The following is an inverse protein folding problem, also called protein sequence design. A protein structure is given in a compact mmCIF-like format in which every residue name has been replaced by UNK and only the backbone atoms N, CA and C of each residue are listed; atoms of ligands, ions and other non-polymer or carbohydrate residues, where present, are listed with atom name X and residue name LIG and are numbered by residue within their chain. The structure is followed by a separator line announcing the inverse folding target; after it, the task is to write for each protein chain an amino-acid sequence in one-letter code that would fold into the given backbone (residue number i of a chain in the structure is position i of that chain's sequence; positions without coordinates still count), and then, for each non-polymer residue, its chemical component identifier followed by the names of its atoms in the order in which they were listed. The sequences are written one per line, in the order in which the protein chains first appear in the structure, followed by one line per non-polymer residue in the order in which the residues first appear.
data_IF_455083956154
#
_entry.id   IF_455083956154
#
_cell.length_a   1.000
_cell.length_b   1.000
_cell.length_c   1.000
_cell.angle_alpha   90.00
_cell.angle_beta   90.00
_cell.angle_gamma   90.00
#
_symmetry.space_group_name_H-M   'P 1'
#
loop_
_entity.id
_entity.type
_entity.pdbx_description
1 polymer ?
#
# COMPACT_ATOMS: atom_id res chain seq x y z
N UNK A 1 -11.16 9.56 -16.19
CA UNK A 1 -10.28 8.40 -15.41
C UNK A 1 -10.03 7.39 -16.78
N UNK A 2 -8.68 7.04 -16.70
CA UNK A 2 -8.24 6.07 -18.04
C UNK A 2 -7.71 4.98 -17.10
N UNK A 3 -8.07 3.47 -17.16
CA UNK A 3 -6.87 2.44 -16.25
C UNK A 3 -6.46 2.24 -17.66
N UNK A 4 -5.05 1.72 -17.49
CA UNK A 4 -4.60 0.52 -18.00
C UNK A 4 -3.83 -0.78 -17.32
N UNK A 5 -4.57 -1.57 -17.74
CA UNK A 5 -4.58 -3.07 -17.00
C UNK A 5 -4.12 -3.93 -18.00
N UNK A 6 -3.41 -5.51 -17.57
CA UNK A 6 -3.43 -6.02 -18.43
C UNK A 6 -4.48 -7.29 -18.44
N UNK A 7 -5.71 -7.16 -17.26
CA UNK A 7 -6.82 -8.27 -17.46
C UNK A 7 -7.86 -7.28 -17.12
N UNK A 8 -8.88 -7.74 -17.20
CA UNK A 8 -10.14 -7.08 -17.39
C UNK A 8 -10.35 -6.49 -15.97
N UNK A 9 -11.17 -5.39 -15.61
CA UNK A 9 -11.40 -4.96 -14.15
C UNK A 9 -12.74 -5.40 -14.05
N UNK A 10 -12.53 -5.11 -12.59
CA UNK A 10 -14.34 -5.57 -12.96
C UNK A 10 -15.15 -4.48 -13.31
N UNK A 11 -16.95 -5.15 -13.25
CA UNK A 11 -17.61 -4.53 -14.02
C UNK A 11 -18.42 -3.09 -13.19
N UNK A 12 -17.34 -2.84 -11.93
CA UNK A 12 -17.54 -1.17 -11.50
C UNK A 12 -16.96 -0.48 -11.83
N UNK A 13 -16.04 -1.15 -13.00
CA UNK A 13 -15.40 0.16 -13.08
C UNK A 13 -16.06 1.55 -13.94
N UNK A 14 -15.86 2.86 -13.25
CA UNK A 14 -16.44 4.04 -14.29
C UNK A 14 -14.98 4.78 -14.92
N UNK A 15 -15.58 4.26 -16.40
CA UNK A 15 -14.09 4.83 -16.94
C UNK A 15 -14.36 4.43 -18.23
N UNK A 16 -12.42 4.89 -19.01
CA UNK A 16 -12.07 3.83 -20.17
C UNK A 16 -11.06 2.95 -19.41
N UNK A 17 -11.36 1.85 -19.81
CA UNK A 17 -10.33 0.69 -19.59
C UNK A 17 -9.40 0.87 -20.76
N UNK A 18 -8.37 0.59 -20.46
CA UNK A 18 -7.24 0.50 -22.04
C UNK A 18 -6.77 -0.92 -21.71
N UNK A 19 -6.41 -1.87 -22.25
CA UNK A 19 -5.47 -3.04 -22.50
C UNK A 19 -4.47 -3.07 -22.48
N UNK A 20 -3.00 -3.30 -21.69
CA UNK A 20 -1.74 -2.80 -21.89
C UNK A 20 -0.81 -3.20 -20.71
N UNK A 21 0.45 -3.15 -21.08
CA UNK A 21 1.62 -3.58 -20.15
C UNK A 21 2.45 -1.93 -19.61
N UNK A 22 2.48 -1.50 -18.49
CA UNK A 22 3.36 -0.61 -17.93
C UNK A 22 4.89 -0.50 -18.81
N UNK A 23 5.53 -1.74 -18.85
CA UNK A 23 7.24 -1.61 -20.05
C UNK A 23 6.85 -1.57 -21.38
N UNK A 24 5.71 -1.36 -21.85
CA UNK A 24 5.27 -1.29 -23.15
C UNK A 24 5.68 0.66 -23.33
N UNK A 25 6.57 1.04 -23.28
CA UNK A 25 6.55 3.06 -23.44
C UNK A 25 6.07 3.33 -24.35
N UNK A 26 5.62 3.09 -25.32
CA UNK A 26 5.13 3.32 -26.73
C UNK A 26 3.41 3.08 -26.27
N UNK A 27 3.09 2.71 -26.02
CA UNK A 27 1.80 2.08 -25.76
C UNK A 27 1.04 3.33 -24.87
N UNK A 28 2.32 3.73 -23.61
CA UNK A 28 2.18 4.37 -22.30
C UNK A 28 1.60 5.98 -22.98
N UNK A 29 2.63 5.91 -24.12
CA UNK A 29 3.04 7.18 -24.58
C UNK A 29 1.60 7.68 -26.06
N UNK A 30 1.01 6.66 -26.39
CA UNK A 30 0.13 6.56 -27.07
C UNK A 30 -1.51 7.31 -26.07
N UNK A 31 -1.61 6.38 -25.31
CA UNK A 31 -2.26 6.82 -23.80
C UNK A 31 -2.23 8.43 -23.81
N UNK A 32 -1.19 8.44 -23.39
CA UNK A 32 -0.95 10.03 -23.07
C UNK A 32 -1.75 10.65 -23.71
N UNK A 33 -1.38 10.73 -25.20
CA UNK A 33 -1.40 11.36 -26.36
C UNK A 33 -2.94 11.09 -26.33
N UNK A 34 -3.51 10.52 -26.77
CA UNK A 34 -5.16 10.21 -27.29
C UNK A 34 -6.24 10.80 -25.78
N UNK A 35 -5.99 10.87 -24.80
CA UNK A 35 -6.50 10.94 -23.57
C UNK A 35 -6.00 12.44 -23.19
N UNK A 36 -5.36 12.92 -23.25
CA UNK A 36 -4.68 14.15 -22.77
C UNK A 36 -4.11 13.94 -21.22
N UNK A 37 -3.69 12.69 -21.11
CA UNK A 37 -3.05 12.75 -19.44
C UNK A 37 -2.62 13.72 -19.02
N UNK A 38 -2.73 14.56 -17.78
CA UNK A 38 -2.11 15.42 -17.10
C UNK A 38 -1.67 14.44 -15.64
N UNK A 39 -1.85 13.56 -14.84
CA UNK A 39 -1.83 13.11 -13.93
C UNK A 39 -2.03 11.60 -14.10
N UNK A 40 -0.78 10.48 -13.32
CA UNK A 40 -0.25 9.44 -14.03
C UNK A 40 -0.57 8.74 -12.09
N UNK A 41 -1.67 7.72 -11.67
CA UNK A 41 -1.63 6.73 -10.72
C UNK A 41 -0.66 6.04 -11.26
N UNK A 42 0.27 4.93 -10.96
CA UNK A 42 1.20 4.09 -11.28
C UNK A 42 1.24 3.18 -10.29
N UNK A 43 0.32 2.78 -10.55
CA UNK A 43 0.03 1.42 -9.14
C UNK A 43 0.36 0.10 -9.45
N UNK A 44 0.72 -0.01 -11.05
CA UNK A 44 1.28 -1.33 -11.58
C UNK A 44 2.13 -1.97 -10.91
N UNK A 45 2.24 -3.33 -10.29
CA UNK A 45 4.05 -3.46 -9.58
C UNK A 45 3.64 -5.27 -9.54
N UNK A 46 4.51 -5.94 -9.55
CA UNK A 46 4.43 -7.49 -8.67
C UNK A 46 5.19 -7.12 -7.27
N UNK A 47 4.18 -7.54 -6.63
CA UNK A 47 4.37 -7.48 -4.92
C UNK A 47 5.21 -8.83 -4.42
N UNK A 48 5.20 -8.85 -3.00
CA UNK A 48 6.22 -9.40 -2.14
C UNK A 48 6.59 -10.92 -2.33
N UNK A 49 5.46 -11.58 -2.62
CA UNK A 49 5.80 -13.26 -2.88
C UNK A 49 6.13 -13.00 -4.29
N UNK A 50 5.50 -12.43 -4.99
CA UNK A 50 5.98 -12.27 -7.16
C UNK A 50 6.93 -12.08 -6.29
N UNK A 51 7.77 -11.41 -6.02
CA UNK A 51 8.56 -10.66 -6.15
C UNK A 51 10.63 -11.64 -5.76
N UNK A 52 9.90 -12.21 -4.80
CA UNK A 52 10.98 -13.42 -4.26
C UNK A 52 11.13 -14.43 -4.86
N UNK A 53 9.54 -15.21 -5.92
CA UNK A 53 9.92 -16.15 -7.32
C UNK A 53 10.39 -15.94 -8.37
N UNK A 54 10.45 -14.86 -8.33
CA UNK A 54 10.73 -13.55 -9.64
C UNK A 54 11.76 -12.39 -9.71
N UNK A 55 12.80 -12.69 -9.20
CA UNK A 55 13.43 -10.95 -8.67
C UNK A 55 13.48 -10.30 -10.14
N UNK A 56 13.86 -10.97 -11.26
CA UNK A 56 14.51 -10.28 -12.23
C UNK A 56 13.14 -9.56 -12.93
N UNK A 57 11.55 -10.16 -13.07
CA UNK A 57 10.31 -9.70 -13.53
C UNK A 57 10.15 -9.07 -12.82
N UNK A 58 10.38 -8.65 -11.24
CA UNK A 58 10.30 -7.99 -10.58
C UNK A 58 10.79 -6.59 -10.50
N UNK A 59 12.01 -6.65 -11.03
CA UNK A 59 12.89 -5.49 -11.04
C UNK A 59 12.13 -4.56 -12.91
N UNK A 60 11.97 -5.85 -13.57
CA UNK A 60 12.00 -5.41 -14.77
C UNK A 60 10.64 -4.49 -14.84
N UNK A 61 9.31 -4.99 -13.89
CA UNK A 61 8.35 -4.46 -13.84
C UNK A 61 8.16 -3.33 -13.02
N UNK A 62 9.05 -3.69 -11.85
CA UNK A 62 8.22 -2.32 -10.96
C UNK A 62 9.17 -1.33 -10.94
N UNK A 63 10.68 -0.86 -11.87
CA UNK A 63 11.59 -0.40 -12.38
C UNK A 63 11.58 0.19 -13.41
N UNK A 64 11.27 -0.95 -13.93
CA UNK A 64 11.14 -0.34 -15.93
C UNK A 64 9.88 0.06 -16.03
N UNK A 65 8.78 -0.13 -15.30
CA UNK A 65 7.78 0.78 -15.26
C UNK A 65 7.69 2.03 -14.88
N UNK A 66 8.14 2.20 -13.59
CA UNK A 66 8.44 3.26 -13.31
C UNK A 66 9.06 4.21 -13.76
N UNK A 67 10.21 3.83 -14.25
CA UNK A 67 11.20 4.38 -15.46
C UNK A 67 10.54 4.87 -16.78
N UNK A 68 9.56 3.95 -17.00
CA UNK A 68 9.03 4.83 -18.79
C UNK A 68 7.90 5.50 -17.97
N UNK A 69 7.07 5.59 -16.86
CA UNK A 69 6.49 6.94 -16.38
C UNK A 69 6.97 7.78 -16.31
N UNK A 70 7.87 8.28 -15.84
CA UNK A 70 8.88 8.95 -15.31
C UNK A 70 9.27 9.69 -16.61
N UNK A 71 10.07 9.11 -17.33
CA UNK A 71 10.43 9.72 -18.64
C UNK A 71 9.11 10.16 -19.14
N UNK A 72 8.10 9.78 -19.23
CA UNK A 72 7.03 10.53 -20.09
C UNK A 72 6.29 11.91 -19.10
N UNK A 73 6.78 11.41 -17.72
CA UNK A 73 6.53 13.06 -16.62
C UNK A 73 7.01 13.76 -17.59
N UNK A 74 8.39 13.35 -18.02
CA UNK A 74 9.30 14.76 -18.20
C UNK A 74 8.93 15.61 -19.40
N UNK A 75 8.76 14.36 -20.71
CA UNK A 75 8.18 14.94 -21.65
C UNK A 75 6.72 15.50 -21.83
N UNK A 76 5.67 15.47 -21.19
CA UNK A 76 4.42 15.67 -20.90
C UNK A 76 4.02 16.63 -19.89
N UNK A 77 5.36 16.49 -18.96
CA UNK A 77 5.12 17.65 -17.68
C UNK A 77 3.79 16.67 -17.01
N UNK A 78 3.69 15.56 -16.78
CA UNK A 78 2.62 14.85 -15.84
C UNK A 78 2.81 14.93 -14.51
N UNK A 79 2.17 15.12 -13.51
CA UNK A 79 2.04 14.22 -12.35
C UNK A 79 2.08 13.52 -11.95
N UNK A 80 2.72 12.78 -11.21
CA UNK A 80 3.08 10.89 -10.56
C UNK A 80 2.76 10.72 -9.67
N UNK A 81 1.65 9.68 -8.92
CA UNK A 81 1.37 9.38 -7.75
C UNK A 81 2.18 7.84 -7.96
N UNK A 82 3.01 7.72 -6.90
CA UNK A 82 3.76 5.85 -6.79
C UNK A 82 3.73 5.43 -5.76
N UNK A 83 2.88 4.34 -5.14
CA UNK A 83 2.71 3.71 -3.95
C UNK A 83 4.13 2.76 -3.32
N UNK A 84 4.90 3.38 -2.26
CA UNK A 84 6.15 2.75 -2.00
C UNK A 84 4.71 2.11 -0.83
N UNK A 85 5.81 1.47 0.13
CA UNK A 85 5.57 0.32 1.18
C UNK A 85 6.39 0.67 2.65
N UNK A 86 5.81 0.29 3.79
CA UNK A 86 6.72 -0.41 5.26
C UNK A 86 8.05 -1.38 4.40
N UNK A 87 7.81 -2.44 3.34
CA UNK A 87 8.63 -2.69 2.84
C UNK A 87 9.91 -2.25 2.62
N UNK A 88 9.77 -0.99 2.30
CA UNK A 88 11.12 0.03 2.49
C UNK A 88 12.01 -0.29 3.38
N UNK A 89 11.42 -0.41 4.39
CA UNK A 89 12.42 -0.49 5.62
C UNK A 89 12.80 -1.69 6.22
N UNK A 90 13.68 -2.17 6.40
CA UNK A 90 14.59 -3.30 7.44
C UNK A 90 15.07 -3.69 8.44
N UNK A 91 15.55 -4.38 9.03
CA UNK A 91 15.96 -4.80 9.82
C UNK A 91 16.46 -3.87 11.31
N UNK A 92 17.06 -3.29 10.28
CA UNK A 92 18.26 -1.60 11.04
C UNK A 92 17.57 -0.62 11.44
N UNK A 93 15.85 -0.30 11.04
CA UNK A 93 15.13 0.60 10.76
C UNK A 93 14.77 0.31 12.36
N UNK A 94 14.84 1.52 12.82
CA UNK A 94 13.69 1.67 13.94
C UNK A 94 12.70 1.71 14.03
N UNK A 95 12.84 0.84 15.23
CA UNK A 95 11.02 0.23 15.26
C UNK A 95 10.05 0.50 15.64
N UNK A 96 9.94 1.55 16.56
CA UNK A 96 9.33 2.27 17.05
C UNK A 96 8.82 3.80 16.85
N UNK A 97 8.32 4.24 16.78
CA UNK A 97 7.93 6.01 16.08
C UNK A 97 8.58 5.90 15.47
N UNK A 98 9.01 5.12 13.58
CA UNK A 98 10.10 5.54 12.59
C UNK A 98 9.82 6.81 12.05
N UNK A 99 10.59 7.16 11.86
CA UNK A 99 11.10 9.14 11.66
C UNK A 99 10.87 8.70 10.30
N UNK A 100 10.39 9.76 9.37
CA UNK A 100 10.25 10.11 8.07
C UNK A 100 12.08 9.95 7.33
N UNK A 101 12.88 10.31 8.39
CA UNK A 101 14.43 10.34 7.75
C UNK A 101 14.88 9.04 8.68
N UNK A 102 15.02 7.57 7.96
CA UNK A 102 15.24 6.78 8.23
C UNK A 102 16.02 5.72 7.41
N UNK A 103 16.91 5.13 8.39
CA UNK A 103 17.99 3.72 7.61
C UNK A 103 16.61 2.91 6.71
N UNK A 104 17.08 2.60 5.53
CA UNK A 104 16.01 1.98 4.23
C UNK A 104 17.05 0.61 4.06
N UNK A 105 17.25 -0.06 4.47
CA UNK A 105 17.73 -1.47 4.34
C UNK A 105 16.85 -2.65 4.24
N UNK A 106 15.83 -2.92 2.60
CA UNK A 106 15.27 -3.92 3.35
C UNK A 106 15.98 -5.38 2.66
N UNK A 107 15.38 -6.08 3.40
CA UNK A 107 15.69 -7.73 2.96
C UNK A 107 15.23 -8.46 1.51
N UNK A 108 14.46 -8.08 1.24
CA UNK A 108 13.49 -8.15 -0.06
C UNK A 108 13.82 -7.96 -1.08
N UNK A 109 13.38 -8.54 -2.24
CA UNK A 109 13.27 -7.52 -4.16
C UNK A 109 12.09 -6.53 -3.67
N UNK A 110 11.19 -6.97 -3.03
CA UNK A 110 10.17 -6.01 -3.50
C UNK A 110 10.42 -4.79 -2.72
N UNK A 111 11.03 -4.88 -0.93
CA UNK A 111 11.79 -3.46 -0.43
C UNK A 111 12.14 -3.07 -1.28
N UNK A 112 13.62 -3.67 -1.78
CA UNK A 112 14.61 -2.82 -2.81
C UNK A 112 14.31 -2.13 -3.67
N UNK A 113 13.34 -2.45 -4.42
CA UNK A 113 11.91 -1.84 -5.95
C UNK A 113 11.65 -0.60 -5.07
N UNK A 114 11.30 -1.06 -4.02
CA UNK A 114 10.51 0.53 -2.90
C UNK A 114 11.84 1.53 -2.65
N UNK A 115 12.88 0.98 -2.29
CA UNK A 115 13.61 2.12 -2.05
C UNK A 115 14.23 3.02 -3.38
N UNK A 116 14.90 1.96 -4.62
CA UNK A 116 14.85 2.17 -5.74
C UNK A 116 14.28 3.38 -6.02
N UNK A 117 12.54 2.71 -6.11
CA UNK A 117 11.65 3.60 -6.66
C UNK A 117 11.60 5.21 -6.02
N UNK A 118 11.73 4.87 -4.42
CA UNK A 118 11.96 6.57 -3.78
C UNK A 118 12.80 7.81 -4.32
N UNK A 119 14.11 6.79 -4.48
CA UNK A 119 15.21 7.76 -4.90
C UNK A 119 15.30 7.91 -6.24
N UNK A 120 15.05 7.11 -7.22
CA UNK A 120 14.52 7.15 -8.63
C UNK A 120 13.27 8.22 -8.71
N UNK A 121 12.13 8.38 -7.92
CA UNK A 121 10.93 9.66 -8.18
C UNK A 121 11.53 11.31 -7.80
N UNK A 122 12.57 11.03 -6.18
CA UNK A 122 12.84 12.14 -6.24
C UNK A 122 13.85 12.33 -6.85
N UNK A 123 14.63 11.67 -7.57
CA UNK A 123 16.03 12.38 -8.66
C UNK A 123 15.36 13.04 -9.81
N UNK A 124 14.34 12.19 -10.24
CA UNK A 124 13.24 13.03 -11.71
C UNK A 124 12.53 14.28 -11.25
N UNK A 125 12.33 14.55 -9.66
CA UNK A 125 11.78 15.84 -9.24
C UNK A 125 12.86 16.46 -9.04
N UNK A 126 14.46 16.67 -8.73
CA UNK A 126 14.96 17.48 -8.44
C UNK A 126 16.13 17.56 -9.68
N UNK A 127 16.07 16.70 -10.82
CA UNK A 127 16.67 16.71 -12.22
C UNK A 127 16.31 17.27 -13.24
N UNK A 128 14.42 16.90 -13.39
CA UNK A 128 13.89 17.20 -14.18
C UNK A 128 12.16 18.06 -13.53
N UNK A 129 12.16 18.44 -12.43
CA UNK A 129 10.70 19.11 -12.28
C UNK A 129 9.60 18.48 -11.90
N UNK A 130 9.96 17.11 -12.29
CA UNK A 130 8.57 16.54 -12.27
C UNK A 130 8.22 16.28 -10.42
N UNK A 131 6.56 16.29 -11.03
CA UNK A 131 5.74 16.45 -9.41
C UNK A 131 5.61 14.78 -9.16
N UNK A 132 6.88 14.24 -8.83
CA UNK A 132 6.48 13.07 -8.21
C UNK A 132 5.77 12.80 -6.44
N UNK A 133 5.32 12.23 -6.70
CA UNK A 133 4.25 11.98 -5.24
C UNK A 133 4.16 10.90 -4.54
N UNK A 134 4.71 10.25 -3.48
CA UNK A 134 4.82 8.57 -3.03
C UNK A 134 4.25 8.14 -1.56
N UNK A 135 3.81 7.24 -1.20
CA UNK A 135 3.22 7.43 0.04
C UNK A 135 4.04 5.72 0.58
N UNK A 136 4.45 5.80 1.61
CA UNK A 136 4.99 4.42 2.30
C UNK A 136 3.49 3.54 3.15
N UNK A 137 2.98 3.04 2.18
CA UNK A 137 1.24 2.59 2.95
C UNK A 137 1.80 1.16 4.02
N UNK A 138 1.01 1.61 4.64
CA UNK A 138 1.16 -0.21 6.38
C UNK A 138 0.20 -0.68 5.82
N UNK A 139 0.20 -1.60 6.28
CA UNK A 139 -0.96 -3.26 5.69
C UNK A 139 -1.91 -2.48 5.35
N UNK A 140 -2.81 -2.84 4.70
CA UNK A 140 -3.78 -2.08 4.09
C UNK A 140 -5.04 -3.16 4.44
N UNK A 141 -6.48 -2.58 4.85
CA UNK A 141 -6.75 -3.40 5.31
C UNK A 141 -8.45 -3.10 4.69
N UNK A 142 -8.91 -4.15 3.51
CA UNK A 142 -10.23 -3.60 2.64
C UNK A 142 -10.76 -5.22 2.81
N UNK A 143 -12.08 -5.04 2.14
CA UNK A 143 -12.79 -6.01 2.07
C UNK A 143 -13.22 -6.40 0.59
N UNK A 144 -13.27 -5.19 -0.24
CA UNK A 144 -13.71 -5.17 -1.94
C UNK A 144 -12.99 -6.24 -2.67
N UNK A 145 -12.14 -5.55 -2.54
CA UNK A 145 -11.57 -7.70 -2.97
C UNK A 145 -10.86 -8.76 -2.00
N UNK A 146 -10.39 -9.71 -2.77
CA UNK A 146 -10.06 -11.06 -2.11
C UNK A 146 -8.83 -10.93 -1.45
N UNK A 147 -8.35 -11.43 0.15
CA UNK A 147 -7.41 -11.56 0.56
C UNK A 147 -6.31 -11.84 0.12
N UNK A 148 -5.01 -11.71 -0.41
CA UNK A 148 -3.72 -12.03 -1.01
C UNK A 148 -3.01 -12.81 0.58
N UNK A 149 -1.85 -13.24 -0.60
CA UNK A 149 -0.82 -13.97 0.80
C UNK A 149 0.07 -12.92 1.36
N UNK A 150 -0.26 -11.54 1.70
CA UNK A 150 0.38 -11.02 2.63
C UNK A 150 0.90 -11.09 3.97
N UNK A 151 1.99 -10.72 4.25
CA UNK A 151 2.69 -10.76 5.98
C UNK A 151 0.94 -10.12 6.55
N UNK A 152 0.76 -8.86 6.04
CA UNK A 152 -0.40 -8.33 6.83
C UNK A 152 -1.74 -8.37 6.61
N UNK A 153 -1.92 -9.49 5.96
CA UNK A 153 -3.61 -10.21 5.06
C UNK A 153 -4.14 -10.97 6.66
N UNK A 154 -3.45 -11.51 7.16
CA UNK A 154 -4.25 -11.90 8.38
C UNK A 154 -5.21 -10.77 8.89
N UNK A 155 -5.00 -9.73 9.13
CA UNK A 155 -6.07 -9.02 9.38
C UNK A 155 -7.07 -8.73 8.62
N UNK A 156 -7.44 -9.43 7.65
CA UNK A 156 -8.37 -10.15 6.63
C UNK A 156 -8.87 -11.07 6.58
N UNK A 157 -8.46 -11.72 6.89
CA UNK A 157 -8.70 -13.61 6.57
C UNK A 157 -9.23 -14.02 7.98
N UNK A 158 -9.03 -13.38 8.98
CA UNK A 158 -9.39 -13.33 10.19
C UNK A 158 -11.02 -12.96 10.19
N UNK A 159 -11.73 -12.25 9.45
CA UNK A 159 -13.17 -11.30 9.26
C UNK A 159 -14.07 -12.62 8.42
N UNK A 160 -13.39 -12.95 7.65
CA UNK A 160 -13.73 -14.70 6.59
C UNK A 160 -14.05 -15.44 7.86
N UNK A 161 -12.88 -16.05 8.50
CA UNK A 161 -12.84 -17.27 9.46
C UNK A 161 -14.30 -17.06 10.70
N UNK A 162 -13.95 -15.78 11.27
CA UNK A 162 -14.70 -15.41 12.25
C UNK A 162 -16.44 -15.41 11.95
N UNK A 163 -16.71 -14.77 10.56
CA UNK A 163 -18.25 -14.89 10.10
C UNK A 163 -18.66 -16.67 9.59
N UNK A 164 -17.48 -17.48 9.16
CA UNK A 164 -17.66 -18.38 8.23
C UNK A 164 -17.01 -19.37 9.49
N UNK A 165 -16.43 -19.37 9.70
CA UNK A 165 -16.15 -20.91 10.84
C UNK A 165 -16.01 -20.36 12.58
N UNK A 166 -16.39 -19.22 12.77
CA UNK A 166 -16.25 -19.10 14.33
C UNK A 166 -14.66 -19.19 15.04
N UNK A 167 -13.40 -19.57 14.33
CA UNK A 167 -12.38 -20.09 15.20
C UNK A 167 -11.59 -19.62 13.85
N UNK A 168 -9.88 -19.07 14.25
CA UNK A 168 -9.00 -18.89 13.31
C UNK A 168 -8.25 -19.37 13.82
N UNK A 169 -6.87 -19.45 12.87
CA UNK A 169 -5.47 -19.86 13.31
C UNK A 169 -4.58 -18.49 12.80
N UNK A 170 -4.21 -17.93 13.60
CA UNK A 170 -3.55 -16.48 13.46
C UNK A 170 -1.76 -17.34 12.95
N UNK A 171 -1.17 -16.53 12.16
CA UNK A 171 0.17 -16.91 11.45
C UNK A 171 1.19 -15.89 12.42
N UNK A 172 0.63 -15.01 12.81
CA UNK A 172 1.39 -14.61 13.79
C UNK A 172 1.41 -14.31 15.63
N UNK A 173 2.57 -14.06 16.16
CA UNK A 173 1.89 -14.01 17.60
C UNK A 173 0.77 -12.80 17.92
N UNK A 174 0.21 -13.40 19.20
CA UNK A 174 -0.52 -12.15 19.65
C UNK A 174 -0.34 -11.11 19.72
N UNK A 175 0.77 -10.45 20.57
CA UNK A 175 1.80 -9.34 20.80
C UNK A 175 2.62 -8.61 19.39
N UNK A 176 2.40 -9.30 18.72
CA UNK A 176 3.25 -8.83 16.83
C UNK A 176 2.50 -7.03 16.66
N UNK A 177 2.75 -6.64 16.62
CA UNK A 177 1.97 -4.89 16.64
C UNK A 177 2.91 -4.71 14.92
N UNK A 178 2.29 -4.55 14.36
CA UNK A 178 2.07 -4.01 12.98
C UNK A 178 1.37 -2.63 12.51
N UNK A 179 1.85 -1.48 11.64
CA UNK A 179 1.13 -0.30 11.61
C UNK A 179 -0.04 -0.90 10.14
N UNK A 180 -1.00 -0.39 10.57
CA UNK A 180 -2.33 -0.63 9.81
C UNK A 180 -2.93 0.83 9.51
N UNK A 181 -3.97 0.01 8.22
CA UNK A 181 -4.95 1.59 7.35
C UNK A 181 -6.18 0.76 6.94
N UNK A 182 -7.15 1.08 7.07
CA UNK A 182 -8.01 1.08 6.49
C UNK A 182 -8.35 1.62 4.74
N UNK A 183 -8.71 0.84 3.92
CA UNK A 183 -9.04 0.97 2.17
C UNK A 183 -9.10 2.05 2.00
N UNK A 184 -10.46 2.97 2.86
CA UNK A 184 -10.94 4.17 2.46
C UNK A 184 -9.88 5.37 2.98
N UNK A 185 -9.05 5.38 4.20
CA UNK A 185 -8.21 6.13 4.69
C UNK A 185 -7.59 6.04 3.64
N UNK A 186 -6.54 5.27 3.25
CA UNK A 186 -5.52 4.85 1.86
C UNK A 186 -5.86 6.04 0.87
N UNK A 187 -7.15 5.44 0.38
CA UNK A 187 -7.60 6.30 -1.08
C UNK A 187 -7.67 7.87 -0.45
N UNK A 188 -8.56 8.21 0.38
CA UNK A 188 -8.65 9.16 0.69
C UNK A 188 -7.72 10.15 0.92
N UNK A 189 -5.95 9.58 1.83
CA UNK A 189 -4.82 9.96 1.76
C UNK A 189 -3.91 9.98 0.69
N UNK A 190 -4.40 9.51 0.10
CA UNK A 190 -3.56 9.27 -1.83
C UNK A 190 -4.44 10.58 -2.64
N UNK A 191 -5.66 10.94 -2.53
CA UNK A 191 -6.31 11.73 -3.58
C UNK A 191 -5.89 13.03 -2.61
N UNK A 192 -5.73 13.15 -1.42
CA UNK A 192 -5.49 14.45 -1.02
C UNK A 192 -4.04 14.90 -1.02
N UNK A 193 -2.97 13.85 -0.83
CA UNK A 193 -1.60 14.11 -1.55
C UNK A 193 -1.37 14.47 -2.84
N UNK A 194 -2.56 14.34 -3.77
CA UNK A 194 -2.30 14.39 -5.17
C UNK A 194 -2.78 15.72 -5.73
N UNK A 195 -3.98 15.85 -4.95
CA UNK A 195 -4.37 17.13 -4.85
C UNK A 195 -3.50 18.61 -4.15
N UNK A 196 -3.06 18.31 -2.86
CA UNK A 196 -2.12 19.20 -2.27
C UNK A 196 -1.29 20.36 -3.38
N UNK A 197 -0.91 21.11 -2.82
CA UNK A 197 -0.17 22.49 -3.38
C UNK A 197 1.03 21.67 -3.71
N UNK A 198 2.01 21.61 -4.33
CA UNK A 198 3.20 21.26 -4.53
C UNK A 198 4.04 21.95 -3.88
N UNK A 199 4.04 23.04 -3.54
CA UNK A 199 5.05 24.12 -3.00
C UNK A 199 4.84 23.39 -1.36
N UNK A 200 4.18 22.96 -0.26
CA UNK A 200 3.79 22.71 0.67
C UNK A 200 4.17 21.13 0.87
N UNK A 201 4.59 20.33 -0.19
CA UNK A 201 4.99 19.07 0.09
C UNK A 201 6.64 19.65 0.52
N UNK A 202 7.51 18.81 1.58
CA UNK A 202 8.80 18.72 1.88
C UNK A 202 9.46 17.85 1.45
N UNK A 203 8.70 16.34 1.19
CA UNK A 203 9.48 15.42 1.04
C UNK A 203 8.79 14.93 -0.13
N UNK A 204 10.15 14.50 -1.21
CA UNK A 204 10.39 14.00 -2.59
C UNK A 204 10.70 12.35 -2.98
N UNK A 205 11.01 11.54 -1.92
CA UNK A 205 11.32 11.02 -1.42
C UNK A 205 9.79 9.88 -1.92
N UNK A 206 9.29 9.58 -0.60
CA UNK A 206 7.83 9.16 -0.17
C UNK A 206 7.89 9.40 1.35
N UNK A 207 6.52 9.77 1.74
CA UNK A 207 5.84 9.94 2.77
C UNK A 207 6.07 9.01 4.10
N UNK A 208 6.29 8.75 5.39
CA UNK A 208 5.82 7.74 6.26
C UNK A 208 3.98 8.27 6.22
N UNK A 209 2.79 6.86 6.16
CA UNK A 209 1.80 7.27 6.22
C UNK A 209 1.52 6.30 6.49
N UNK A 210 0.63 6.64 7.76
CA UNK A 210 -0.20 5.46 8.84
C UNK A 210 -1.20 6.02 9.41
N UNK A 211 -2.35 5.40 9.96
CA UNK A 211 -3.49 5.56 10.75
C UNK A 211 -3.23 4.87 12.25
N UNK A 212 -3.24 3.92 11.96
CA UNK A 212 -3.61 3.14 13.50
C UNK A 212 -2.11 1.69 13.78
N UNK A 213 -2.06 1.38 14.56
CA UNK A 213 -1.15 0.25 14.74
C UNK A 213 -1.12 -0.41 15.82
N UNK A 214 -2.10 -1.89 15.30
CA UNK A 214 -2.60 -2.55 16.10
C UNK A 214 -1.95 -4.29 16.52
N UNK A 215 -2.34 -5.01 17.22
CA UNK A 215 -1.89 -6.62 17.65
C UNK A 215 -2.63 -7.51 17.18
N UNK A 216 -2.59 -8.39 17.15
CA UNK A 216 -3.54 -9.54 16.53
C UNK A 216 -4.47 -9.90 17.72
N UNK A 217 -3.95 -10.22 19.01
CA UNK A 217 -4.43 -10.12 19.98
C UNK A 217 -5.80 -8.80 20.21
N UNK A 218 -5.40 -7.27 20.07
CA UNK A 218 -5.84 -6.32 19.67
C UNK A 218 -7.27 -6.30 18.56
N UNK A 219 -6.82 -6.98 17.63
CA UNK A 219 -7.85 -6.91 16.64
C UNK A 219 -8.88 -7.90 17.16
N UNK A 220 -8.64 -9.59 17.68
CA UNK A 220 -9.49 -10.35 18.40
C UNK A 220 -10.14 -9.86 19.11
N UNK A 221 -10.14 -9.01 20.33
CA UNK A 221 -10.83 -8.19 21.14
C UNK A 221 -11.85 -7.02 20.45
N UNK A 222 -11.73 -6.92 19.76
CA UNK A 222 -12.76 -5.95 18.82
C UNK A 222 -12.83 -6.48 18.23
N UNK A 223 -13.06 -7.64 17.60
CA UNK A 223 -13.68 -8.36 16.41
C UNK A 223 -14.73 -9.32 17.65
N UNK A 224 -14.08 -9.82 19.11
CA UNK A 224 -15.03 -10.54 19.80
C UNK A 224 -16.33 -9.16 20.49
N UNK A 225 -16.34 -7.90 20.20
CA UNK A 225 -17.44 -7.08 20.77
C UNK A 225 -18.36 -7.41 19.87
N UNK A 226 -18.06 -7.78 18.55
CA UNK A 226 -19.29 -7.85 17.39
C UNK A 226 -19.09 -9.78 17.78
N UNK A 227 -18.90 -10.22 17.59
CA UNK A 227 -18.75 -11.56 17.87
C UNK A 227 -18.47 -12.43 19.09
N UNK A 228 -18.81 -12.17 20.41
CA UNK A 228 -18.09 -12.98 21.04
C UNK A 228 -17.84 -14.51 21.82
N UNK A 229 -18.25 -14.98 20.95
CA UNK A 229 -17.72 -16.45 20.90
C UNK A 229 -16.67 -16.92 19.94
N UNK A 230 -16.31 -15.76 18.88
CA UNK A 230 -14.86 -16.03 18.09
C UNK A 230 -14.06 -16.56 18.89
N UNK A 231 -13.14 -17.39 18.67
CA UNK A 231 -11.76 -17.51 19.40
C UNK A 231 -10.77 -18.19 18.24
N UNK A 232 -9.61 -17.51 19.04
CA UNK A 232 -8.31 -17.87 18.11
C UNK A 232 -7.47 -18.10 18.22
N UNK A 233 -6.70 -19.27 17.66
CA UNK A 233 -5.44 -19.74 18.04
C UNK A 233 -3.74 -19.04 17.37
N UNK A 234 -2.61 -19.38 17.93
CA UNK A 234 -1.50 -18.46 17.53
C UNK A 234 -0.75 -19.96 17.05
N UNK A 235 -0.51 -19.60 15.93
CA UNK A 235 0.49 -20.39 15.31
C UNK A 235 1.36 -20.15 14.21
N UNK A 236 2.67 -19.35 14.95
CA UNK A 236 3.34 -18.32 14.01
C UNK A 236 4.36 -19.17 13.13
N UNK A 237 3.96 -18.74 12.24
CA UNK A 237 4.83 -19.28 10.49
C UNK A 237 5.67 -18.43 9.94
N UNK A 238 6.34 -19.02 8.63
CA UNK A 238 7.46 -18.10 7.94
C UNK A 238 7.23 -16.58 8.06
N UNK A 239 6.13 -15.96 8.49
CA UNK A 239 5.01 -15.08 7.81
C UNK A 239 6.12 -13.63 9.30
N UNK A 240 6.13 -14.71 10.85
CA UNK A 240 6.50 -13.71 11.43
C UNK A 240 7.85 -12.99 11.92
N UNK A 241 9.26 -13.86 10.98
CA UNK A 241 10.12 -13.46 10.93
C UNK A 241 10.10 -11.68 10.00
N UNK A 242 9.42 -11.72 8.69
CA UNK A 242 8.60 -10.74 8.31
C UNK A 242 8.39 -9.50 8.73
N UNK A 243 7.13 -9.82 10.06
CA UNK A 243 6.77 -9.23 10.52
C UNK A 243 7.67 -8.46 11.98
N UNK A 244 8.29 -9.44 12.22
CA UNK A 244 9.59 -8.70 13.07
C UNK A 244 10.21 -8.18 12.50
N UNK A 245 10.56 -7.95 11.26
CA UNK A 245 11.86 -6.84 10.82
C UNK A 245 11.07 -5.59 10.27
N UNK A 246 9.52 -5.68 10.40
CA UNK A 246 9.22 -3.69 10.21
C UNK A 246 8.82 -3.19 10.79
N UNK A 247 8.53 -2.12 11.16
CA UNK A 247 8.38 -1.07 12.12
C UNK A 247 7.31 -1.47 12.84
N UNK A 248 7.34 -0.85 14.45
CA UNK A 248 5.96 -1.38 15.18
C UNK A 248 5.10 -0.47 15.10
N UNK A 249 5.57 0.71 15.11
CA UNK A 249 4.53 2.36 14.92
C UNK A 249 5.82 2.99 14.10
N UNK A 250 4.96 4.17 13.17
CA UNK A 250 5.40 5.35 12.35
C UNK A 250 5.46 6.63 12.98
N UNK A 251 5.81 7.21 12.50
CA UNK A 251 5.91 8.59 13.13
C UNK A 251 5.33 9.24 11.36
N UNK A 252 4.30 9.69 11.19
CA UNK A 252 3.96 10.16 9.84
C UNK A 252 3.54 11.76 10.39
N UNK A 253 4.02 12.63 11.19
CA UNK A 253 3.92 13.67 11.29
C UNK A 253 4.30 14.44 10.34
N UNK A 254 5.19 14.52 9.46
CA UNK A 254 5.47 15.40 8.50
C UNK A 254 4.31 15.21 7.07
N UNK A 255 3.76 14.13 7.18
CA UNK A 255 2.29 14.32 6.15
C UNK A 255 1.22 14.98 6.66
N UNK A 256 0.84 14.97 8.12
CA UNK A 256 -0.17 15.68 9.12
C UNK A 256 0.42 17.09 8.75
N UNK A 257 1.47 18.12 8.94
CA UNK A 257 1.68 18.98 8.72
C UNK A 257 1.89 19.33 7.43
N UNK A 258 2.23 18.67 6.57
CA UNK A 258 2.42 19.71 4.61
C UNK A 258 0.91 19.18 4.27
N UNK A 259 0.26 18.38 4.68
CA UNK A 259 -1.16 18.76 4.13
C UNK A 259 -2.29 18.19 4.92
N UNK A 260 -2.07 18.15 6.38
CA UNK A 260 -3.24 17.93 7.01
C UNK A 260 -3.93 16.91 7.14
N UNK A 261 -3.15 15.83 6.83
CA UNK A 261 -3.76 14.01 6.95
C UNK A 261 -4.16 13.87 8.33
N UNK A 262 -5.25 13.40 7.81
CA UNK A 262 -5.68 12.53 9.33
C UNK A 262 -6.54 11.47 8.90
N UNK A 263 -6.14 10.21 9.74
CA UNK A 263 -7.59 8.97 9.84
C UNK A 263 -8.59 9.52 10.06
N UNK A 264 -9.48 8.49 9.68
CA UNK A 264 -11.21 8.59 9.84
C UNK A 264 -11.26 7.30 10.64
N UNK A 265 -10.74 6.65 10.44
CA UNK A 265 -10.75 4.86 11.02
C UNK A 265 -10.01 4.75 12.12
N UNK A 266 -10.30 4.14 13.57
CA UNK A 266 -10.00 3.54 14.43
C UNK A 266 -9.83 2.13 14.31
N UNK A 267 -9.16 1.53 15.59
CA UNK A 267 -9.24 0.21 15.32
C UNK A 267 -11.01 -0.35 15.15
N UNK A 268 -11.78 0.31 16.25
CA UNK A 268 -13.03 0.19 16.43
C UNK A 268 -14.07 -0.60 14.79
N UNK A 269 -13.93 1.01 14.67
CA UNK A 269 -14.47 1.51 13.51
C UNK A 269 -13.94 0.87 11.97
N UNK A 270 -12.69 0.52 11.75
CA UNK A 270 -12.32 -0.38 10.68
C UNK A 270 -12.81 -1.92 11.36
N UNK A 271 -12.63 -2.46 12.48
CA UNK A 271 -13.19 -3.77 12.50
C UNK A 271 -14.88 -3.80 11.92
N UNK A 272 -15.72 -3.03 12.98
CA UNK A 272 -17.26 -2.79 12.33
C UNK A 272 -17.19 -2.93 10.44
N UNK A 273 -16.62 -1.91 10.24
CA UNK A 273 -16.40 -1.92 8.58
C UNK A 273 -16.16 -3.22 8.10
N UNK A 274 -15.31 -3.77 8.35
CA UNK A 274 -14.92 -4.44 7.83
C UNK A 274 -15.62 -6.17 8.12
N UNK A 275 -15.98 -6.02 9.25
CA UNK A 275 -17.07 -7.06 9.25
C UNK A 275 -18.20 -7.41 8.80
N UNK A 276 -18.87 -6.12 8.75
CA UNK A 276 -19.98 -5.74 8.02
C UNK A 276 -19.67 -6.11 6.64
N UNK A 277 -18.62 -5.41 5.84
CA UNK A 277 -18.24 -5.67 4.49
C UNK A 277 -18.24 -7.15 3.91
N UNK A 278 -17.44 -7.51 4.65
CA UNK A 278 -17.18 -9.21 4.35
C UNK A 278 -18.23 -9.91 4.63
N UNK A 279 -19.35 -9.51 5.93
CA UNK A 279 -20.66 -10.44 5.43
C UNK A 279 -21.74 -9.98 4.67
N UNK A 280 -21.70 -9.01 4.27
CA UNK A 280 -22.15 -8.78 3.40
C UNK A 280 -21.74 -9.30 1.48
N UNK A 281 -20.21 -9.27 1.48
CA UNK A 281 -19.94 -9.91 0.38
C UNK A 281 -19.98 -11.54 0.70
N UNK A 282 -19.92 -12.26 1.56
CA UNK A 282 -20.49 -13.24 1.62
C UNK A 282 -21.59 -14.21 1.12
N UNK A 283 -22.73 -13.17 1.46
CA UNK A 283 -23.77 -13.40 1.51
C UNK A 283 -24.72 -13.10 -0.10
N UNK A 284 -23.58 -12.63 -0.76
CA UNK A 284 -24.41 -12.33 -2.73
C UNK A 284 -23.87 -13.77 -3.46
#
# INVERSE_FOLDING_TARGET
MVALARETLNDNFVGVLEKGDVTDLTQLEELIKKYQITSIYHLAGILSVGGEKNPQLAWEVNMGGLKNVLDLAVKYQLQVFWPSSIAAFGPTTPTQNTPQHTVLEPSTMYGVNKVAGELLGQYYFLKYGVDFRSLRYPGLNGFKADPGDGTTEYAIHIFYAAIQEGHYVCPLKPDTRLPMMYMDDAINGTIQLMEAPAEKLSVRTSYNFTAISFTPAELVAAIQKIQPNFVVDYQANHTQAIADSWPKTIDDSVARDDWQWQEQFDLDKMTKALYEGVKAKLER
#
